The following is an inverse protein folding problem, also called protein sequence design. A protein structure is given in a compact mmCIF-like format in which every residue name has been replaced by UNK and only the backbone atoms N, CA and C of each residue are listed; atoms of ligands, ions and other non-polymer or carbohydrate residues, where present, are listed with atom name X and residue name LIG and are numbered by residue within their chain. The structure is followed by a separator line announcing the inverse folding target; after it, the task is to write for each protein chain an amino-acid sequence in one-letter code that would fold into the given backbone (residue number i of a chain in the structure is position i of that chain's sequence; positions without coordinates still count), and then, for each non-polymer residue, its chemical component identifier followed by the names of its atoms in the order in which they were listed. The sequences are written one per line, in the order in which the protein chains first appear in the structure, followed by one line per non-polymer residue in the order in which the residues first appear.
data_IF_039465852056
#
_entry.id   IF_039465852056
#
_cell.length_a   1.000
_cell.length_b   1.000
_cell.length_c   1.000
_cell.angle_alpha   90.00
_cell.angle_beta   90.00
_cell.angle_gamma   90.00
#
_symmetry.space_group_name_H-M   'P 1'
#
loop_
_entity.id
_entity.type
_entity.pdbx_description
1 polymer ?
#
# COMPACT_ATOMS: atom_id res chain seq x y z
N UNK A 1 10.05 -45.18 -32.00
CA UNK A 1 10.64 -46.24 -31.09
C UNK A 1 12.00 -45.47 -30.15
N UNK A 2 12.49 -44.31 -30.32
CA UNK A 2 12.91 -43.10 -29.75
C UNK A 2 11.89 -42.57 -28.51
N UNK A 3 11.15 -42.07 -28.78
CA UNK A 3 9.83 -41.39 -27.37
C UNK A 3 9.69 -42.62 -26.91
N UNK A 4 9.24 -43.93 -26.68
CA UNK A 4 9.08 -45.09 -25.80
C UNK A 4 10.40 -45.39 -24.88
N UNK A 5 11.77 -44.87 -25.53
CA UNK A 5 12.97 -45.16 -24.50
C UNK A 5 13.14 -43.71 -24.01
N UNK A 6 12.79 -42.60 -24.67
CA UNK A 6 13.07 -41.63 -23.65
C UNK A 6 12.26 -41.36 -22.38
N UNK A 7 10.72 -41.61 -22.42
CA UNK A 7 9.94 -42.12 -21.57
C UNK A 7 10.34 -42.77 -20.49
N UNK A 8 11.16 -44.14 -20.69
CA UNK A 8 11.56 -45.39 -19.55
C UNK A 8 13.19 -44.96 -19.53
N UNK A 9 14.24 -44.11 -20.17
CA UNK A 9 15.36 -43.56 -19.44
C UNK A 9 15.61 -43.04 -18.62
N UNK A 10 15.62 -43.75 -17.26
CA UNK A 10 15.94 -43.63 -16.51
C UNK A 10 16.77 -42.24 -15.89
N UNK A 11 17.11 -41.83 -16.79
CA UNK A 11 18.54 -40.12 -16.79
C UNK A 11 17.90 -39.42 -16.01
N UNK A 12 18.25 -39.47 -14.54
CA UNK A 12 18.82 -38.24 -13.57
C UNK A 12 17.61 -37.11 -13.83
N UNK A 13 16.73 -36.76 -14.75
CA UNK A 13 16.22 -35.44 -14.67
C UNK A 13 15.03 -35.03 -13.43
N UNK A 14 16.08 -34.91 -12.13
CA UNK A 14 15.47 -34.96 -11.09
C UNK A 14 16.39 -34.27 -9.64
N UNK A 15 17.49 -34.67 -9.86
CA UNK A 15 18.21 -34.52 -8.70
C UNK A 15 18.14 -33.31 -8.69
N UNK A 16 17.43 -32.22 -7.79
CA UNK A 16 17.95 -31.34 -6.71
C UNK A 16 19.30 -31.99 -6.13
N UNK A 17 19.95 -30.89 -6.41
CA UNK A 17 21.45 -30.68 -6.52
C UNK A 17 21.87 -31.02 -4.81
N UNK A 18 22.67 -31.96 -4.24
CA UNK A 18 22.91 -32.51 -2.89
C UNK A 18 23.13 -31.13 -1.82
N UNK A 19 21.92 -30.96 -0.76
CA UNK A 19 22.00 -30.17 0.56
C UNK A 19 23.11 -30.27 0.91
N UNK A 20 24.51 -29.42 1.29
CA UNK A 20 25.69 -29.21 1.49
C UNK A 20 25.90 -29.82 2.57
N UNK A 21 26.17 -31.53 3.26
CA UNK A 21 26.55 -31.73 4.44
C UNK A 21 26.76 -33.03 4.53
N UNK A 22 26.25 -34.25 4.16
CA UNK A 22 25.38 -35.52 4.37
C UNK A 22 26.84 -36.21 3.27
N UNK A 23 27.72 -36.66 4.10
CA UNK A 23 28.98 -37.31 3.29
C UNK A 23 28.59 -38.75 3.48
N UNK A 24 28.65 -39.54 1.78
CA UNK A 24 27.90 -40.74 2.01
C UNK A 24 29.16 -41.96 2.05
N UNK A 25 29.26 -42.58 3.32
CA UNK A 25 29.57 -44.00 3.34
C UNK A 25 28.40 -45.48 3.13
N UNK A 26 28.60 -46.09 2.58
CA UNK A 26 27.73 -47.75 2.34
C UNK A 26 27.07 -47.97 2.35
N UNK A 27 26.35 -48.28 1.22
CA UNK A 27 25.60 -49.75 1.22
C UNK A 27 24.06 -49.41 1.77
N UNK A 28 23.71 -48.57 1.23
CA UNK A 28 21.87 -48.61 0.66
C UNK A 28 21.80 -47.73 -0.38
N UNK A 29 20.75 -48.19 -1.14
CA UNK A 29 20.10 -47.57 -2.26
C UNK A 29 19.28 -46.87 -1.09
N UNK A 30 19.31 -45.39 -1.30
CA UNK A 30 17.96 -44.72 -0.46
C UNK A 30 17.48 -44.40 -2.00
N UNK A 31 16.44 -45.30 -2.48
CA UNK A 31 15.26 -44.99 -3.08
C UNK A 31 14.72 -43.82 -2.65
N UNK A 32 15.16 -42.76 -3.22
CA UNK A 32 14.11 -40.83 -2.62
C UNK A 32 12.73 -42.03 -3.22
N UNK A 33 11.98 -41.38 -1.81
CA UNK A 33 10.59 -41.92 -1.27
C UNK A 33 9.80 -40.89 -2.52
N UNK A 34 8.95 -41.05 -2.68
CA UNK A 34 7.86 -40.31 -3.38
C UNK A 34 7.13 -39.18 -2.88
N UNK A 35 7.17 -39.58 -1.58
CA UNK A 35 7.45 -38.67 -0.34
C UNK A 35 8.30 -37.58 -0.50
N UNK A 36 9.75 -38.03 -0.33
CA UNK A 36 10.92 -37.14 -0.41
C UNK A 36 11.12 -36.36 -1.39
N UNK A 37 10.81 -36.82 -2.68
CA UNK A 37 10.55 -36.00 -4.33
C UNK A 37 9.61 -35.03 -3.92
N UNK A 38 8.74 -35.42 -3.52
CA UNK A 38 7.21 -34.63 -3.52
C UNK A 38 7.72 -33.36 -2.75
N UNK A 39 8.45 -33.40 -1.36
CA UNK A 39 8.98 -32.45 -0.31
C UNK A 39 9.87 -31.72 -0.55
N UNK A 40 10.98 -31.96 -1.71
CA UNK A 40 11.70 -31.13 -2.41
C UNK A 40 11.33 -30.38 -3.36
N UNK A 41 10.50 -31.02 -4.45
CA UNK A 41 9.61 -30.25 -4.80
C UNK A 41 9.02 -29.08 -4.94
N UNK A 42 8.15 -29.20 -3.72
CA UNK A 42 7.30 -28.57 -3.19
C UNK A 42 7.93 -27.24 -2.44
N UNK A 43 9.67 -27.53 -1.99
CA UNK A 43 10.32 -26.47 -1.27
C UNK A 43 10.44 -25.61 -2.47
N UNK A 44 11.01 -25.93 -3.37
CA UNK A 44 11.43 -25.38 -4.81
C UNK A 44 10.23 -24.64 -5.12
N UNK A 45 9.32 -24.78 -5.21
CA UNK A 45 7.91 -24.27 -5.57
C UNK A 45 7.94 -22.95 -4.65
N UNK A 46 7.97 -23.52 -3.10
CA UNK A 46 7.52 -22.25 -2.35
C UNK A 46 8.45 -21.05 -2.41
N UNK A 47 10.16 -21.48 -2.68
CA UNK A 47 10.95 -20.28 -2.54
C UNK A 47 10.31 -19.47 -4.04
N UNK A 48 10.38 -19.90 -5.09
CA UNK A 48 9.78 -19.22 -6.34
C UNK A 48 8.85 -18.51 -6.34
N UNK A 49 7.57 -18.81 -5.36
CA UNK A 49 6.29 -18.11 -5.38
C UNK A 49 6.29 -16.85 -4.11
N UNK A 50 7.24 -17.31 -2.95
CA UNK A 50 7.75 -16.25 -2.38
C UNK A 50 8.73 -15.05 -3.03
N UNK A 51 9.37 -15.25 -4.34
CA UNK A 51 10.03 -14.32 -4.92
C UNK A 51 8.90 -13.33 -5.70
N UNK A 52 7.88 -14.19 -5.79
CA UNK A 52 6.75 -13.18 -6.91
C UNK A 52 5.82 -12.83 -6.15
N UNK A 53 4.93 -11.76 -7.24
CA UNK A 53 3.65 -11.17 -6.17
C UNK A 53 2.57 -11.81 -6.71
N UNK A 54 2.28 -12.51 -5.35
CA UNK A 54 0.83 -13.55 -4.94
C UNK A 54 -0.28 -12.97 -5.52
N UNK A 55 -1.33 -13.48 -6.16
CA UNK A 55 -2.54 -13.29 -6.25
C UNK A 55 -2.97 -14.22 -6.14
N UNK A 56 -4.50 -14.08 -4.76
CA UNK A 56 -4.97 -15.33 -4.65
C UNK A 56 -6.54 -15.15 -5.25
N UNK A 57 -7.13 -16.14 -6.42
CA UNK A 57 -8.42 -16.69 -6.35
C UNK A 57 -8.90 -18.02 -5.44
N UNK A 58 -10.03 -18.11 -5.01
CA UNK A 58 -10.60 -18.89 -3.80
C UNK A 58 -11.65 -19.12 -4.78
N UNK A 59 -12.28 -20.68 -5.28
CA UNK A 59 -13.04 -21.17 -5.73
C UNK A 59 -13.75 -21.60 -4.61
N UNK A 60 -14.98 -22.01 -5.28
CA UNK A 60 -16.45 -22.40 -4.24
C UNK A 60 -17.16 -22.77 -4.88
N UNK A 61 -17.27 -24.13 -4.53
CA UNK A 61 -18.46 -25.16 -4.80
C UNK A 61 -19.80 -24.43 -4.55
N UNK A 62 -20.48 -24.25 -5.58
CA UNK A 62 -22.03 -23.47 -5.43
C UNK A 62 -23.12 -24.88 -4.66
N UNK A 63 -22.56 -25.96 -5.21
CA UNK A 63 -23.87 -27.09 -5.51
C UNK A 63 -23.11 -28.59 -5.11
N UNK A 64 -23.70 -29.37 -4.23
CA UNK A 64 -23.24 -31.14 -4.47
C UNK A 64 -24.03 -31.68 -6.00
N UNK A 65 -25.01 -31.17 -6.34
CA UNK A 65 -25.84 -31.43 -7.35
C UNK A 65 -25.00 -31.54 -8.61
N UNK A 66 -24.23 -30.62 -9.00
CA UNK A 66 -23.40 -30.48 -10.18
C UNK A 66 -24.28 -29.65 -10.99
N UNK A 67 -25.53 -28.94 -10.37
CA UNK A 67 -25.94 -28.20 -11.07
C UNK A 67 -25.79 -26.93 -11.33
N UNK A 68 -26.14 -26.27 -12.84
CA UNK A 68 -26.21 -24.91 -13.08
C UNK A 68 -27.25 -24.44 -12.76
N UNK A 69 -26.89 -22.93 -12.20
CA UNK A 69 -27.79 -21.82 -10.94
C UNK A 69 -28.44 -22.35 -10.10
N UNK A 70 -27.45 -23.58 -9.01
CA UNK A 70 -28.27 -23.71 -8.36
C UNK A 70 -27.48 -23.59 -7.17
N UNK A 71 -27.44 -22.92 -5.84
CA UNK A 71 -26.56 -22.43 -4.85
C UNK A 71 -27.06 -23.09 -4.02
N UNK A 72 -26.33 -23.81 -2.91
CA UNK A 72 -26.08 -24.07 -1.65
C UNK A 72 -25.74 -22.97 -0.82
N UNK A 73 -26.48 -22.30 0.39
CA UNK A 73 -25.94 -21.71 0.96
C UNK A 73 -24.92 -22.45 1.97
N UNK A 74 -25.83 -23.29 3.09
CA UNK A 74 -25.17 -23.59 3.91
C UNK A 74 -23.94 -24.53 3.47
N UNK A 75 -23.65 -25.17 2.93
CA UNK A 75 -22.52 -25.56 1.93
C UNK A 75 -21.24 -24.49 1.71
N UNK A 76 -21.94 -23.51 0.86
CA UNK A 76 -21.15 -22.16 0.44
C UNK A 76 -20.47 -21.51 1.97
N UNK A 77 -21.64 -21.40 3.10
CA UNK A 77 -21.05 -20.86 4.02
C UNK A 77 -19.88 -21.30 4.80
N UNK A 78 -20.04 -23.02 4.77
CA UNK A 78 -19.38 -23.88 5.41
C UNK A 78 -17.85 -23.21 5.06
N UNK A 79 -17.89 -23.87 3.58
CA UNK A 79 -16.31 -23.76 2.85
C UNK A 79 -15.89 -21.97 3.23
N UNK A 80 -16.62 -21.19 2.85
CA UNK A 80 -15.99 -19.69 3.62
C UNK A 80 -15.35 -20.07 5.04
N UNK A 81 -15.83 -20.42 5.88
CA UNK A 81 -15.35 -20.28 7.34
C UNK A 81 -14.22 -21.54 7.13
N UNK A 82 -14.27 -22.72 6.45
CA UNK A 82 -13.32 -23.60 6.56
C UNK A 82 -11.83 -22.58 5.97
N UNK A 83 -12.04 -21.96 4.64
CA UNK A 83 -11.20 -21.05 4.19
C UNK A 83 -11.25 -19.87 4.94
N UNK A 84 -11.12 -19.60 5.61
CA UNK A 84 -10.89 -18.46 6.88
C UNK A 84 -11.05 -17.44 6.26
N UNK A 85 -12.12 -17.18 4.87
CA UNK A 85 -12.53 -15.57 4.52
C UNK A 85 -13.08 -15.05 5.32
N UNK A 86 -14.21 -15.53 6.47
CA UNK A 86 -15.11 -14.58 7.01
C UNK A 86 -13.45 -14.10 8.06
N UNK A 87 -13.06 -14.21 8.50
CA UNK A 87 -11.43 -13.79 9.10
C UNK A 87 -10.88 -13.06 8.15
N UNK A 88 -10.34 -13.30 7.13
CA UNK A 88 -9.74 -12.14 6.14
C UNK A 88 -10.66 -11.20 6.29
N UNK A 89 -11.77 -11.19 5.63
CA UNK A 89 -12.85 -10.20 5.35
C UNK A 89 -12.92 -8.91 6.60
N UNK A 90 -12.88 -9.88 7.76
CA UNK A 90 -13.16 -8.24 9.05
C UNK A 90 -11.27 -8.02 9.14
N UNK A 91 -10.88 -8.48 8.62
CA UNK A 91 -9.34 -7.73 8.45
C UNK A 91 -9.34 -7.06 7.75
N UNK A 92 -9.90 -7.26 6.25
CA UNK A 92 -9.46 -6.33 5.63
C UNK A 92 -10.92 -5.20 5.79
N UNK A 93 -11.61 -5.12 6.41
CA UNK A 93 -12.85 -3.99 6.51
C UNK A 93 -12.09 -3.15 7.93
N UNK A 94 -11.09 -3.83 8.61
CA UNK A 94 -10.62 -2.94 10.08
C UNK A 94 -9.21 -2.58 9.36
N UNK A 95 -8.66 -3.36 8.28
CA UNK A 95 -7.43 -2.64 7.73
C UNK A 95 -7.41 -1.65 6.63
N UNK A 96 -6.72 -1.09 5.51
CA UNK A 96 -6.70 -0.55 4.27
C UNK A 96 -5.97 -2.00 3.32
N UNK A 97 -6.92 -2.45 2.39
CA UNK A 97 -6.72 -3.14 1.52
C UNK A 97 -5.94 -2.62 0.21
N UNK A 98 -6.55 -1.03 -0.11
CA UNK A 98 -5.80 -0.55 -1.48
C UNK A 98 -4.85 -0.44 -1.33
N UNK A 99 -3.49 0.19 -2.02
CA UNK A 99 -2.61 0.71 -1.44
C UNK A 99 -2.01 0.83 -2.84
N UNK A 100 -1.61 2.44 -2.82
CA UNK A 100 -1.05 3.20 -4.48
C UNK A 100 0.45 3.68 -3.67
N UNK A 101 1.19 3.23 -4.76
CA UNK A 101 2.64 4.34 -4.15
C UNK A 101 2.54 5.75 -4.50
N UNK A 102 3.10 6.26 -3.78
CA UNK A 102 2.89 8.17 -4.05
C UNK A 102 4.21 8.69 -5.79
N UNK A 103 4.60 7.75 -5.84
CA UNK A 103 5.52 8.15 -7.54
C UNK A 103 4.26 7.60 -8.94
N UNK A 104 3.58 6.51 -8.42
CA UNK A 104 2.71 5.74 -9.59
C UNK A 104 1.32 6.92 -9.64
N UNK A 105 1.02 7.46 -8.17
CA UNK A 105 -0.41 8.56 -8.13
C UNK A 105 0.34 9.64 -9.12
N UNK A 106 1.51 10.21 -8.88
CA UNK A 106 2.10 10.97 -9.51
C UNK A 106 2.30 11.44 -10.91
N UNK A 107 2.66 10.38 -11.34
CA UNK A 107 3.02 10.10 -13.05
C UNK A 107 1.93 9.92 -13.62
N UNK A 108 1.01 9.50 -12.88
CA UNK A 108 -0.44 9.57 -13.52
C UNK A 108 -1.13 10.65 -13.84
N UNK A 109 -0.29 11.73 -13.24
CA UNK A 109 -0.96 13.38 -12.85
C UNK A 109 0.30 14.48 -14.04
N UNK A 110 1.38 13.28 -14.06
CA UNK A 110 2.28 14.72 -14.32
C UNK A 110 2.16 15.07 -15.49
N UNK A 111 1.79 14.43 -16.51
CA UNK A 111 1.36 15.31 -17.73
C UNK A 111 0.28 16.69 -18.03
N UNK A 112 -0.51 16.57 -16.95
CA UNK A 112 -1.71 17.34 -17.03
C UNK A 112 -1.01 18.79 -15.73
N UNK A 113 0.45 18.69 -15.19
CA UNK A 113 0.80 19.20 -13.95
C UNK A 113 1.74 20.63 -14.64
N UNK A 114 0.95 21.56 -14.66
CA UNK A 114 2.20 22.67 -14.38
C UNK A 114 3.67 22.66 -14.43
N UNK A 115 4.52 23.34 -15.00
CA UNK A 115 5.94 22.98 -14.56
C UNK A 115 6.38 23.64 -13.26
N UNK A 116 5.51 23.95 -12.40
CA UNK A 116 5.92 24.33 -10.77
C UNK A 116 5.72 23.30 -10.20
N UNK A 117 4.40 22.57 -10.32
CA UNK A 117 3.91 21.54 -9.62
C UNK A 117 5.15 20.03 -9.81
N UNK A 118 5.21 19.79 -11.03
CA UNK A 118 5.96 19.19 -11.81
C UNK A 118 7.37 18.72 -10.87
N UNK A 119 7.85 19.63 -10.49
CA UNK A 119 8.95 19.84 -9.48
C UNK A 119 9.03 19.22 -7.91
N UNK A 120 7.80 19.29 -7.68
CA UNK A 120 7.56 18.86 -6.24
C UNK A 120 7.83 17.78 -6.17
N UNK A 121 7.70 17.34 -5.17
CA UNK A 121 8.28 15.64 -3.83
C UNK A 121 6.87 14.91 -4.00
N UNK A 122 6.70 13.98 -4.63
CA UNK A 122 5.74 13.30 -5.15
C UNK A 122 4.55 12.81 -4.28
N UNK A 123 5.19 12.64 -2.44
CA UNK A 123 4.27 12.85 -1.30
C UNK A 123 3.91 14.39 -0.97
N UNK A 124 4.80 15.39 -1.03
CA UNK A 124 4.12 16.29 -0.67
C UNK A 124 2.85 16.77 -1.80
N UNK A 125 3.25 16.36 -2.97
CA UNK A 125 1.75 16.39 -4.53
C UNK A 125 0.50 15.78 -3.96
N UNK A 126 0.82 14.77 -3.30
CA UNK A 126 -0.22 13.31 -2.90
C UNK A 126 -0.60 14.49 -1.63
N UNK A 127 -0.64 14.66 -0.60
CA UNK A 127 -1.07 15.56 0.36
C UNK A 127 -1.82 16.30 0.04
N UNK A 128 -1.22 17.76 -1.07
CA UNK A 128 -1.90 18.53 -1.57
C UNK A 128 -2.84 18.04 -2.16
N UNK A 129 -3.05 17.28 -3.19
CA UNK A 129 -4.21 16.34 -3.85
C UNK A 129 -5.18 16.06 -3.29
N UNK A 130 -5.40 15.26 -2.13
CA UNK A 130 -5.91 15.19 -0.65
C UNK A 130 -6.58 16.03 -0.49
N UNK A 131 -6.08 16.36 0.37
CA UNK A 131 -6.80 17.99 0.79
C UNK A 131 -7.73 18.70 -0.21
N UNK A 132 -6.94 19.15 -1.42
CA UNK A 132 -7.92 19.22 -2.52
C UNK A 132 -9.18 19.27 -2.92
N UNK A 133 -9.12 17.50 -2.63
CA UNK A 133 -10.46 16.75 -2.83
C UNK A 133 -11.12 16.66 -1.65
N UNK A 134 -10.94 17.46 -0.80
CA UNK A 134 -11.95 17.33 0.62
C UNK A 134 -11.72 15.80 1.30
N UNK A 135 -11.15 15.05 0.93
CA UNK A 135 -11.31 13.55 1.37
C UNK A 135 -10.91 13.85 3.33
N UNK A 136 -11.73 12.78 3.70
CA UNK A 136 -11.70 12.47 5.09
C UNK A 136 -10.43 11.58 5.40
N UNK A 137 -9.84 12.01 6.52
CA UNK A 137 -8.34 11.11 7.18
C UNK A 137 -9.11 9.47 7.60
N UNK A 138 -10.23 9.48 8.16
CA UNK A 138 -10.85 8.61 8.49
C UNK A 138 -10.83 7.25 7.22
N UNK A 139 -10.68 7.84 5.95
CA UNK A 139 -10.86 6.79 4.32
C UNK A 139 -9.41 6.82 4.31
N UNK A 140 -8.34 6.99 4.33
CA UNK A 140 -6.80 6.82 4.15
C UNK A 140 -5.97 7.11 4.95
N UNK A 141 -4.94 6.70 4.92
CA UNK A 141 -3.84 6.73 5.45
C UNK A 141 -2.76 7.41 4.83
N UNK A 142 -1.74 8.11 5.02
CA UNK A 142 -0.08 7.95 4.42
C UNK A 142 0.74 7.65 5.24
N UNK A 143 1.27 6.28 4.24
CA UNK A 143 2.60 5.54 4.94
C UNK A 143 4.01 6.56 4.59
N UNK A 144 5.49 6.27 4.66
CA UNK A 144 6.36 6.40 3.98
C UNK A 144 6.36 6.39 2.27
N UNK A 145 6.11 5.58 1.71
CA UNK A 145 6.40 5.31 0.23
C UNK A 145 4.99 5.22 -0.53
N UNK A 146 3.64 4.72 0.43
CA UNK A 146 2.71 4.44 -0.48
C UNK A 146 1.89 5.48 0.56
N UNK A 147 0.35 5.30 0.30
CA UNK A 147 -1.15 5.82 0.63
C UNK A 147 -2.19 4.65 0.79
N UNK A 148 -2.81 4.54 1.77
CA UNK A 148 -3.57 3.47 1.82
C UNK A 148 -4.86 3.85 2.24
N UNK A 149 -5.70 2.87 1.63
CA UNK A 149 -7.21 3.52 1.32
C UNK A 149 -7.86 2.70 1.77
N UNK A 150 -9.33 2.56 2.91
CA UNK A 150 -9.93 1.86 2.70
C UNK A 150 -11.04 1.03 1.85
N UNK A 151 -11.56 0.16 1.91
CA UNK A 151 -12.40 -0.28 0.87
C UNK A 151 -13.80 -0.20 0.08
N UNK A 152 -13.30 0.06 -1.50
CA UNK A 152 -13.94 0.68 -2.18
C UNK A 152 -13.68 2.63 -2.10
N UNK A 153 -13.08 3.05 -1.33
CA UNK A 153 -12.60 4.44 -1.26
C UNK A 153 -11.71 4.78 -2.45
N UNK A 154 -10.61 3.83 -2.92
CA UNK A 154 -10.11 4.21 -3.73
C UNK A 154 -10.48 4.35 -5.18
N UNK A 155 -11.56 3.65 -5.55
CA UNK A 155 -12.30 3.41 -6.77
C UNK A 155 -13.28 4.56 -7.29
N UNK A 156 -13.83 5.14 -5.90
CA UNK A 156 -14.55 6.63 -5.57
C UNK A 156 -13.50 7.63 -6.10
N UNK A 157 -12.43 7.43 -5.59
CA UNK A 157 -11.08 8.55 -5.56
C UNK A 157 -11.03 8.54 -7.96
N UNK A 158 -10.69 7.22 -7.66
CA UNK A 158 -10.07 7.19 -9.55
C UNK A 158 -11.18 7.76 -10.18
N UNK A 159 -12.48 7.05 -10.34
CA UNK A 159 -13.55 7.56 -10.82
C UNK A 159 -13.52 9.38 -10.76
N UNK A 160 -13.84 9.78 -9.50
CA UNK A 160 -13.71 11.59 -9.29
C UNK A 160 -12.69 11.80 -10.18
N UNK A 161 -11.37 11.24 -10.49
CA UNK A 161 -9.69 11.97 -11.39
C UNK A 161 -10.56 11.53 -12.76
N UNK A 162 -10.68 10.71 -13.13
CA UNK A 162 -10.81 10.08 -14.85
C UNK A 162 -12.27 10.63 -15.38
N UNK A 163 -12.96 11.01 -14.57
CA UNK A 163 -14.40 11.61 -15.20
C UNK A 163 -14.47 13.25 -16.24
N UNK A 164 -13.34 13.79 -15.32
CA UNK A 164 -13.39 15.06 -16.54
C UNK A 164 -11.81 15.86 -16.50
N UNK A 165 -11.47 16.05 -17.20
CA UNK A 165 -10.28 16.92 -17.50
C UNK A 165 -9.75 18.33 -16.74
N UNK A 166 -11.12 19.06 -17.54
CA UNK A 166 -11.86 20.19 -16.61
C UNK A 166 -11.67 19.97 -14.85
N UNK A 167 -11.85 19.30 -14.32
CA UNK A 167 -11.94 18.99 -13.09
C UNK A 167 -10.49 18.96 -12.51
N UNK A 168 -9.63 18.32 -12.92
CA UNK A 168 -8.04 18.30 -12.68
C UNK A 168 -7.42 19.79 -12.73
N UNK A 169 -7.57 20.24 -13.98
CA UNK A 169 -7.30 21.48 -14.10
C UNK A 169 -8.05 22.60 -12.26
N UNK A 170 -8.99 22.35 -12.16
CA UNK A 170 -9.40 23.25 -11.11
C UNK A 170 -8.74 22.48 -9.91
N UNK A 171 -8.51 21.35 -9.70
CA UNK A 171 -7.57 20.47 -8.63
C UNK A 171 -6.20 21.16 -8.63
N UNK A 172 -5.40 21.48 -9.77
CA UNK A 172 -4.49 21.79 -9.63
C UNK A 172 -4.27 22.92 -9.01
N UNK A 173 -5.47 23.95 -9.52
CA UNK A 173 -5.32 25.20 -8.85
C UNK A 173 -5.67 25.40 -7.61
N UNK A 174 -6.73 24.35 -6.80
CA UNK A 174 -6.90 24.49 -5.12
C UNK A 174 -5.44 23.90 -4.89
N UNK A 175 -4.80 22.91 -5.58
CA UNK A 175 -3.39 22.80 -5.20
C UNK A 175 -2.01 23.61 -4.82
N UNK A 176 -1.81 24.07 -5.99
CA UNK A 176 -1.51 25.81 -5.52
C UNK A 176 -1.25 26.45 -4.78
N UNK A 177 -2.48 26.82 -5.03
CA UNK A 177 -3.04 27.64 -4.01
C UNK A 177 -3.00 27.22 -1.91
N UNK A 178 -3.08 26.08 -2.13
CA UNK A 178 -2.76 25.12 -0.48
C UNK A 178 -1.61 25.31 -0.50
N UNK A 179 -0.36 25.19 -1.56
CA UNK A 179 1.00 25.03 -1.37
C UNK A 179 1.48 26.29 -1.17
N UNK A 180 0.97 27.44 -1.99
CA UNK A 180 1.54 28.73 -1.39
C UNK A 180 0.88 29.55 0.11
N UNK A 181 -0.27 28.99 0.27
CA UNK A 181 -0.56 29.46 1.74
C UNK A 181 -0.10 28.58 2.86
N UNK A 182 0.35 27.78 2.58
CA UNK A 182 1.28 26.71 3.22
C UNK A 182 2.79 27.01 3.74
N UNK A 183 3.05 27.58 2.40
CA UNK A 183 4.63 28.06 2.57
C UNK A 183 4.76 29.29 3.20
N UNK A 184 3.61 30.03 2.94
CA UNK A 184 3.66 31.50 3.82
C UNK A 184 3.38 31.72 5.12
N UNK A 185 2.73 30.30 5.57
CA UNK A 185 2.52 30.43 7.36
C UNK A 185 3.23 29.30 7.60
N UNK A 186 4.35 28.72 6.81
CA UNK A 186 5.57 28.02 7.65
C UNK A 186 6.48 29.33 7.83
N UNK A 187 6.38 30.54 6.94
CA UNK A 187 7.73 31.48 6.57
C UNK A 187 7.21 32.24 7.98
N UNK A 188 6.17 32.83 8.11
CA UNK A 188 5.52 33.57 9.01
C UNK A 188 5.60 32.71 10.44
N UNK A 189 5.13 31.25 10.36
CA UNK A 189 6.08 30.35 11.83
C UNK A 189 7.55 30.63 12.11
N UNK A 190 8.35 30.78 11.20
CA UNK A 190 9.52 30.38 11.36
C UNK A 190 10.21 32.11 12.23
N UNK A 191 9.89 32.82 11.20
CA UNK A 191 10.12 34.92 11.51
C UNK A 191 9.18 34.58 13.49
N UNK A 192 8.60 33.72 13.46
CA UNK A 192 7.75 34.26 14.89
C UNK A 192 8.56 33.59 16.02
N UNK A 193 8.76 32.65 15.19
CA UNK A 193 9.52 31.39 16.77
C UNK A 193 10.81 32.16 17.21
N UNK A 194 12.11 33.18 15.80
CA UNK A 194 12.67 33.60 16.27
C UNK A 194 12.54 34.73 16.78
N UNK A 195 11.61 35.55 17.01
CA UNK A 195 11.27 36.61 17.45
C UNK A 195 10.86 36.34 18.96
N UNK A 196 10.28 35.20 19.22
CA UNK A 196 9.80 34.47 20.36
C UNK A 196 11.40 34.16 21.47
N UNK A 197 12.32 33.65 20.87
CA UNK A 197 13.30 33.22 20.97
C UNK A 197 13.67 34.34 21.79
N UNK A 198 13.57 35.60 20.83
CA UNK A 198 14.48 36.70 21.46
C UNK A 198 13.92 37.54 22.45
N UNK A 199 12.47 37.40 22.35
CA UNK A 199 12.20 38.24 23.75
C UNK A 199 12.56 37.26 24.68
N UNK A 200 12.15 35.87 25.03
CA UNK A 200 12.58 34.84 26.32
C UNK A 200 14.16 34.95 26.91
N UNK A 201 14.80 35.39 25.32
CA UNK A 201 16.39 35.43 25.78
C UNK A 201 16.23 37.40 26.72
N UNK A 202 16.02 37.99 26.62
CA UNK A 202 15.84 39.37 26.48
C UNK A 202 15.25 39.61 28.09
N UNK A 203 14.21 38.55 28.78
CA UNK A 203 13.42 38.89 29.58
C UNK A 203 12.18 39.46 29.42
N UNK A 204 12.19 40.29 28.63
CA UNK A 204 10.70 40.68 28.25
C UNK A 204 9.51 39.99 27.91
N UNK A 205 8.36 39.99 28.92
CA UNK A 205 7.08 38.84 28.41
C UNK A 205 6.32 39.58 27.82
N UNK A 206 5.87 39.17 26.46
CA UNK A 206 5.55 39.67 25.56
C UNK A 206 4.16 39.86 25.74
N UNK A 207 3.60 40.86 25.15
CA UNK A 207 2.32 41.98 25.17
C UNK A 207 1.25 40.69 24.95
N UNK A 208 0.43 41.25 25.50
CA UNK A 208 -1.13 39.96 25.58
C UNK A 208 -1.58 40.01 23.77
N UNK A 209 -1.70 41.34 23.30
CA UNK A 209 -1.66 41.33 21.38
C UNK A 209 -0.50 40.07 20.63
N UNK A 210 0.93 39.93 21.24
CA UNK A 210 1.65 39.34 21.08
C UNK A 210 1.58 37.94 20.99
N UNK A 211 0.95 37.44 22.54
CA UNK A 211 0.63 36.13 22.95
C UNK A 211 -0.80 35.76 22.22
N UNK A 212 -1.50 36.40 21.75
CA UNK A 212 -2.92 36.31 20.94
C UNK A 212 -2.42 35.60 19.70
N UNK A 213 -1.80 36.82 18.81
CA UNK A 213 -0.75 36.28 17.39
C UNK A 213 -0.15 34.29 17.55
N UNK A 214 0.58 34.71 18.23
CA UNK A 214 1.57 33.64 19.00
C UNK A 214 0.03 32.08 18.32
N UNK A 215 -0.61 32.52 19.48
CA UNK A 215 -1.62 31.15 19.76
C UNK A 215 -2.68 30.75 18.32
N UNK A 216 -2.69 32.22 17.87
CA UNK A 216 -3.41 31.82 16.34
C UNK A 216 -2.71 31.15 15.07
N UNK A 217 -1.39 31.86 15.32
CA UNK A 217 0.04 30.81 14.46
C UNK A 217 0.48 29.92 15.69
N UNK A 218 -0.19 29.00 16.09
CA UNK A 218 0.25 27.93 17.01
C UNK A 218 -0.88 26.71 16.45
N UNK A 219 -2.16 26.99 16.50
CA UNK A 219 -3.28 26.92 15.92
C UNK A 219 -3.29 26.16 14.67
N UNK A 220 -2.56 27.06 13.44
CA UNK A 220 -2.28 26.78 12.50
C UNK A 220 -1.51 25.76 11.53
N UNK A 221 -0.33 25.72 12.83
CA UNK A 221 0.40 24.63 12.61
C UNK A 221 0.48 23.13 12.93
N UNK A 222 -0.75 23.31 14.04
CA UNK A 222 -1.53 22.00 14.55
C UNK A 222 -1.60 21.78 13.01
N UNK A 223 -2.42 22.22 12.45
CA UNK A 223 -3.30 21.53 11.29
C UNK A 223 -2.56 21.36 10.57
N UNK A 224 -1.60 21.72 10.10
CA UNK A 224 0.02 21.43 9.28
C UNK A 224 0.84 20.38 9.88
N UNK A 225 1.00 20.04 10.60
CA UNK A 225 2.28 19.78 11.82
C UNK A 225 1.36 18.04 12.29
N UNK A 226 0.07 18.18 12.86
CA UNK A 226 -0.86 17.23 12.96
C UNK A 226 -1.11 15.87 11.61
N UNK A 227 -0.67 17.19 10.66
CA UNK A 227 -0.73 15.80 8.98
C UNK A 227 0.50 15.71 9.04
N UNK A 228 1.67 16.01 9.92
CA UNK A 228 3.54 15.67 9.62
C UNK A 228 4.17 14.71 10.60
N UNK A 229 2.95 14.93 11.80
CA UNK A 229 3.29 14.15 13.27
C UNK A 229 2.61 12.83 13.67
N UNK A 230 2.16 12.03 12.32
CA UNK A 230 2.20 10.75 12.71
C UNK A 230 3.34 10.17 11.83
N UNK A 231 4.83 10.31 12.77
CA UNK A 231 5.46 9.11 12.89
C UNK A 231 5.42 7.92 13.25
#
# INVERSE_FOLDING_TARGET
VKFIRELFDGGRHGEVGPIPGRRSGGGRLQASTVGGKFRAQLTVLLEKLRDTGTHFVRCVKPNSSMSAGVCDGAAILSQLKCAGMASVLKLMKKGFPSRTSFADLYEMYRCQLPPDLARLDPRLFCKCLFHALGLNNIDYKFGQTKVFFKPGKFAEFDQLLRRDPAHVKVLVDKVRSWLLKTRWRKAQYGAWSVIKRKFAEFGLRGGPKVNKHISDIEALSDISCKSSSLK
#
